data_IF_245042320809
#
_entry.id   IF_245042320809
#
_cell.length_a   1.000
_cell.length_b   1.000
_cell.length_c   1.000
_cell.angle_alpha   90.00
_cell.angle_beta   90.00
_cell.angle_gamma   90.00
#
_symmetry.space_group_name_H-M   'P 1'
#
loop_
_entity.id
_entity.type
_entity.pdbx_description
1 polymer ?
#
# COMPACT_ATOMS: atom_id res chain seq x y z
N UNK A 1 -9.93 18.24 0.73
CA UNK A 1 -9.58 17.31 0.79
C UNK A 1 -7.78 17.39 0.16
N UNK A 2 -7.07 16.35 0.17
CA UNK A 2 -5.38 16.40 -0.52
C UNK A 2 -5.17 14.98 -0.39
N UNK A 3 -4.88 14.39 -1.18
CA UNK A 3 -4.99 12.98 -1.73
C UNK A 3 -3.14 13.01 -1.45
N UNK A 4 -2.36 12.07 -0.91
CA UNK A 4 -1.00 11.69 -0.81
C UNK A 4 -1.12 10.31 -1.47
N UNK A 5 -0.42 9.67 -2.69
CA UNK A 5 -0.16 8.88 -3.15
C UNK A 5 0.86 8.44 -3.25
N UNK A 6 1.28 7.06 -2.82
CA UNK A 6 2.60 6.81 -2.65
C UNK A 6 2.16 5.01 -3.65
N UNK A 7 3.40 4.87 -4.40
CA UNK A 7 4.10 3.98 -4.88
C UNK A 7 5.46 3.97 -4.79
N UNK A 8 5.98 2.42 -4.53
CA UNK A 8 7.38 2.38 -4.26
C UNK A 8 8.59 1.93 -5.61
N UNK A 9 7.67 1.75 -6.46
CA UNK A 9 8.09 1.87 -8.06
C UNK A 9 7.37 2.87 -9.09
N UNK A 10 8.49 2.89 -10.49
CA UNK A 10 8.13 3.80 -11.41
C UNK A 10 6.63 3.38 -12.12
N UNK A 11 6.86 1.90 -12.30
CA UNK A 11 5.39 0.73 -12.43
C UNK A 11 4.18 1.36 -11.90
N UNK A 12 4.36 1.53 -10.79
CA UNK A 12 2.75 1.58 -10.10
C UNK A 12 2.76 2.72 -9.85
N UNK A 13 3.35 3.86 -10.26
CA UNK A 13 3.27 4.98 -10.58
C UNK A 13 2.88 6.09 -11.86
N UNK A 14 3.32 5.68 -12.58
CA UNK A 14 3.62 5.84 -13.71
C UNK A 14 2.30 5.87 -14.75
N UNK A 15 1.15 5.49 -14.47
CA UNK A 15 -0.15 5.65 -15.06
C UNK A 15 -0.66 7.12 -14.06
N UNK A 16 -0.17 7.13 -13.46
CA UNK A 16 -1.63 7.93 -12.14
C UNK A 16 -0.45 9.61 -12.56
N UNK A 17 0.86 9.36 -12.63
CA UNK A 17 1.51 10.91 -12.79
C UNK A 17 0.59 10.95 -14.40
N UNK A 18 0.81 10.44 -15.38
CA UNK A 18 0.66 10.17 -16.96
C UNK A 18 -1.28 10.62 -16.61
N UNK A 19 -2.11 10.65 -16.23
CA UNK A 19 -3.54 11.08 -15.82
C UNK A 19 -3.54 12.51 -14.67
N UNK A 20 -2.96 12.90 -14.37
CA UNK A 20 -2.72 14.06 -13.53
C UNK A 20 -2.64 14.96 -14.44
N UNK A 21 -3.31 16.64 -14.13
CA UNK A 21 -3.68 17.78 -14.66
C UNK A 21 -2.75 18.46 -13.94
N UNK A 22 -2.37 19.89 -14.49
CA UNK A 22 -1.69 20.56 -13.45
C UNK A 22 -0.40 20.68 -12.79
N UNK A 23 0.09 19.29 -13.56
CA UNK A 23 1.53 18.94 -12.41
C UNK A 23 2.54 20.07 -12.34
N UNK A 24 2.98 20.19 -11.42
CA UNK A 24 4.28 21.02 -10.77
C UNK A 24 5.01 19.66 -9.77
N UNK A 25 6.49 19.88 -10.08
CA UNK A 25 7.30 18.62 -9.74
C UNK A 25 8.25 19.33 -8.52
N UNK A 26 8.59 18.85 -7.52
CA UNK A 26 9.08 19.63 -6.22
C UNK A 26 9.92 18.65 -6.10
N UNK A 27 11.12 18.14 -5.80
CA UNK A 27 12.57 17.32 -5.26
C UNK A 27 12.66 17.44 -3.51
N UNK A 28 12.20 16.01 -2.62
CA UNK A 28 12.49 16.42 -1.34
C UNK A 28 13.16 14.87 -0.97
N UNK A 29 14.30 14.70 -0.30
CA UNK A 29 14.91 13.68 0.15
C UNK A 29 15.04 12.88 -0.61
N UNK A 30 15.37 13.12 -2.36
CA UNK A 30 16.11 11.93 -3.25
C UNK A 30 14.67 11.59 -4.23
N UNK A 31 13.60 12.07 -4.44
CA UNK A 31 12.11 11.78 -4.69
C UNK A 31 11.52 13.08 -5.46
N UNK A 32 10.62 12.45 -6.24
CA UNK A 32 10.35 13.81 -7.09
C UNK A 32 8.67 13.60 -6.45
N UNK A 33 7.71 14.90 -6.46
CA UNK A 33 6.65 14.67 -5.76
C UNK A 33 5.60 15.86 -6.82
N UNK A 34 4.78 14.77 -7.33
CA UNK A 34 4.30 15.48 -8.26
C UNK A 34 3.17 15.71 -8.16
N UNK A 35 3.13 17.05 -7.82
CA UNK A 35 1.61 17.70 -7.33
C UNK A 35 0.55 18.29 -8.26
N UNK A 36 -0.28 18.32 -8.50
CA UNK A 36 -1.73 18.65 -9.12
C UNK A 36 -2.97 17.60 -8.94
N UNK A 37 -3.70 17.83 -9.59
CA UNK A 37 -5.54 17.20 -9.71
C UNK A 37 -5.15 15.67 -10.56
N UNK A 38 -5.90 15.04 -9.45
CA UNK A 38 -6.08 13.25 -10.87
C UNK A 38 -7.34 13.14 -9.97
N UNK A 39 -8.03 12.94 -10.84
CA UNK A 39 -9.95 13.31 -11.45
C UNK A 39 -10.57 13.72 -10.36
N UNK A 40 -9.93 15.40 -10.66
CA UNK A 40 -10.48 16.62 -9.90
C UNK A 40 -10.01 16.31 -8.49
N UNK A 41 -9.53 15.45 -8.14
CA UNK A 41 -9.10 15.87 -6.20
C UNK A 41 -7.52 16.39 -6.44
N UNK A 42 -7.21 17.24 -5.36
CA UNK A 42 -5.76 17.84 -5.19
C UNK A 42 -5.28 16.82 -4.66
N UNK A 43 -3.97 16.36 -5.49
CA UNK A 43 -3.19 15.05 -4.93
C UNK A 43 -1.50 15.64 -5.32
N UNK A 44 -1.02 14.64 -4.61
CA UNK A 44 0.60 14.57 -4.58
C UNK A 44 1.09 13.11 -5.00
N UNK A 45 1.37 12.54 -6.26
CA UNK A 45 2.08 11.06 -6.16
C UNK A 45 3.30 11.52 -6.14
N UNK A 46 4.13 10.36 -5.62
CA UNK A 46 5.19 10.38 -5.19
C UNK A 46 5.87 8.52 -5.84
N UNK A 47 7.12 8.07 -5.95
CA UNK A 47 8.08 7.17 -6.07
C UNK A 47 8.51 7.29 -5.02
N UNK A 48 8.14 6.26 -3.76
CA UNK A 48 9.16 6.58 -2.59
C UNK A 48 10.48 6.06 -2.77
N UNK A 49 10.43 4.83 -3.70
CA UNK A 49 11.53 3.71 -3.94
C UNK A 49 11.07 2.51 -2.68
N UNK A 50 11.59 0.98 -3.13
CA UNK A 50 11.10 0.02 -2.10
C UNK A 50 11.57 0.48 -0.57
N UNK A 51 10.78 0.03 0.53
CA UNK A 51 10.89 -0.74 1.57
C UNK A 51 11.23 0.32 2.87
N UNK A 52 10.95 0.20 4.24
CA UNK A 52 10.13 0.82 5.14
C UNK A 52 10.51 2.06 5.18
N UNK A 53 12.06 2.18 5.14
CA UNK A 53 12.62 3.52 5.40
C UNK A 53 11.75 4.72 4.75
N UNK A 54 12.38 4.46 3.29
CA UNK A 54 11.71 5.33 2.09
C UNK A 54 10.50 5.64 2.13
N UNK A 55 9.38 4.59 2.25
CA UNK A 55 7.81 4.09 2.49
C UNK A 55 7.62 5.40 4.05
N UNK A 56 8.07 5.84 4.86
CA UNK A 56 7.46 6.59 6.18
C UNK A 56 8.69 8.01 5.60
N UNK A 57 9.63 8.10 5.23
CA UNK A 57 10.14 9.38 4.84
C UNK A 57 8.96 9.82 3.73
N UNK A 58 8.91 9.14 2.96
CA UNK A 58 7.74 9.53 1.54
C UNK A 58 6.34 10.17 2.19
N UNK A 59 5.96 9.07 3.03
CA UNK A 59 4.61 10.00 3.86
C UNK A 59 4.61 10.88 4.82
N UNK A 60 5.59 10.90 5.55
CA UNK A 60 5.98 12.12 6.31
C UNK A 60 6.25 13.54 5.65
N UNK A 61 7.34 13.58 4.70
CA UNK A 61 7.11 14.52 4.11
C UNK A 61 6.16 15.39 3.17
N UNK A 62 4.92 14.28 2.51
CA UNK A 62 3.64 14.29 2.36
C UNK A 62 2.92 14.96 3.00
N UNK A 63 2.86 14.63 4.12
CA UNK A 63 1.61 14.95 5.26
C UNK A 63 2.69 16.48 5.61
N UNK A 64 3.95 16.52 6.33
CA UNK A 64 4.38 17.95 6.67
C UNK A 64 4.90 19.13 6.07
N UNK A 65 5.23 18.47 4.45
CA UNK A 65 5.58 19.81 3.64
C UNK A 65 4.28 19.75 2.52
N UNK A 66 3.43 18.83 1.85
CA UNK A 66 3.04 19.13 1.22
C UNK A 66 1.59 19.26 2.03
N UNK A 67 1.37 18.86 3.00
CA UNK A 67 0.38 19.47 3.49
C UNK A 67 -0.97 18.10 2.79
N UNK A 68 -0.85 17.17 2.89
CA UNK A 68 -1.82 15.87 2.65
C UNK A 68 -2.50 16.07 3.69
N UNK A 69 -3.74 15.28 3.23
CA UNK A 69 -5.02 14.75 4.17
C UNK A 69 -5.26 13.57 4.45
N UNK A 70 -4.95 12.96 3.60
CA UNK A 70 -5.34 11.54 3.21
C UNK A 70 -3.73 10.78 2.50
N UNK A 71 -3.58 9.62 3.12
CA UNK A 71 -2.63 8.78 2.27
C UNK A 71 -3.17 7.62 1.78
N UNK A 72 -2.62 7.02 0.55
CA UNK A 72 -2.95 6.29 -0.34
C UNK A 72 -1.86 5.58 -0.90
N UNK A 73 -1.62 3.92 -0.35
CA UNK A 73 -0.56 3.52 -0.66
C UNK A 73 -0.59 2.37 -2.03
N UNK A 74 -1.00 2.33 -3.10
CA UNK A 74 -0.54 1.57 -4.12
C UNK A 74 0.26 1.23 -4.58
N UNK A 75 0.20 -0.11 -4.97
CA UNK A 75 0.76 -1.14 -5.43
C UNK A 75 0.58 -2.49 -5.81
N UNK A 76 2.00 -3.63 -5.62
CA UNK A 76 1.34 -5.19 -5.64
C UNK A 76 2.36 -5.79 -4.29
N UNK A 77 1.21 -6.76 -4.70
CA UNK A 77 2.11 -7.80 -3.55
C UNK A 77 1.59 -9.45 -3.42
N UNK A 78 2.61 -10.29 -2.92
CA UNK A 78 2.30 -11.24 -2.89
C UNK A 78 1.07 -12.21 -2.16
N UNK A 79 0.31 -12.84 -2.71
CA UNK A 79 -0.59 -13.59 -1.72
C UNK A 79 -0.03 -14.59 -0.68
N UNK A 80 -1.03 -14.42 0.48
CA UNK A 80 -0.81 -14.94 2.04
C UNK A 80 -1.79 -15.82 1.56
N UNK A 81 -3.00 -15.40 1.26
CA UNK A 81 -3.82 -16.30 0.92
C UNK A 81 -4.27 -17.37 -0.35
N UNK A 82 -4.87 -18.30 0.04
CA UNK A 82 -5.04 -19.51 -1.07
C UNK A 82 -6.10 -18.82 -1.43
N UNK A 83 -6.97 -18.34 -1.32
CA UNK A 83 -8.45 -17.63 -2.35
C UNK A 83 -7.96 -16.71 -3.45
N UNK A 84 -6.68 -16.06 -3.05
CA UNK A 84 -6.33 -15.09 -3.69
C UNK A 84 -5.69 -15.38 -5.23
N UNK A 85 -6.33 -15.01 -6.32
CA UNK A 85 -5.32 -15.32 -7.70
C UNK A 85 -4.56 -14.13 -7.93
N UNK A 86 -3.40 -14.05 -8.82
CA UNK A 86 -2.40 -13.13 -9.30
C UNK A 86 -3.74 -12.36 -10.22
N UNK A 87 -3.80 -10.79 -10.04
CA UNK A 87 -4.56 -9.74 -10.30
C UNK A 87 -5.75 -9.62 -9.52
N UNK A 88 -6.14 -10.31 -8.27
CA UNK A 88 -7.32 -10.12 -7.55
C UNK A 88 -6.66 -8.88 -6.85
N UNK A 89 -7.53 -8.00 -6.26
CA UNK A 89 -7.17 -7.09 -5.36
C UNK A 89 -7.38 -6.83 -4.11
N UNK A 90 -6.63 -6.62 -3.12
CA UNK A 90 -6.65 -6.35 -1.74
C UNK A 90 -6.87 -4.61 -0.76
N UNK A 91 -7.58 -4.41 -0.65
CA UNK A 91 -8.39 -3.36 0.27
C UNK A 91 -7.53 -3.89 1.80
N UNK A 92 -6.83 -3.05 2.26
CA UNK A 92 -6.03 -3.12 3.63
C UNK A 92 -7.14 -2.63 4.72
N UNK A 93 -7.84 -3.28 5.85
CA UNK A 93 -8.61 -3.00 6.86
C UNK A 93 -7.44 -2.75 7.86
N UNK A 94 -6.56 -3.43 7.72
CA UNK A 94 -4.93 -2.94 8.53
C UNK A 94 -3.70 -3.29 8.38
N UNK A 95 -2.41 -2.64 8.79
CA UNK A 95 -1.47 -3.28 7.94
C UNK A 95 -0.35 -3.58 9.26
N UNK A 96 0.64 -4.69 9.43
CA UNK A 96 1.22 -4.93 10.41
C UNK A 96 2.60 -5.10 9.74
N UNK A 97 3.14 -4.86 10.85
CA UNK A 97 4.92 -5.50 10.38
C UNK A 97 4.82 -6.82 10.32
N UNK A 98 5.64 -7.57 9.66
CA UNK A 98 5.97 -9.24 9.38
C UNK A 98 7.33 -9.30 9.83
N UNK A 99 7.96 -8.67 10.41
CA UNK A 99 9.92 -8.59 10.29
C UNK A 99 10.20 -7.80 11.69
N UNK A 100 9.07 -7.07 12.55
CA UNK A 100 9.31 -6.35 13.70
C UNK A 100 8.78 -7.47 15.15
N UNK A 101 10.28 -7.57 15.33
CA UNK A 101 10.10 -9.23 16.32
C UNK A 101 11.10 -8.70 17.46
N UNK A 102 9.92 -8.04 18.95
CA UNK A 102 10.38 -8.57 20.24
C UNK A 102 9.78 -9.48 20.71
N UNK A 103 9.40 -10.67 20.22
CA UNK A 103 8.70 -11.83 21.09
C UNK A 103 9.72 -12.08 22.06
N UNK A 104 10.95 -11.91 22.54
CA UNK A 104 11.75 -12.25 23.59
C UNK A 104 11.17 -11.81 24.58
N UNK A 105 10.94 -10.43 24.53
CA UNK A 105 10.14 -9.92 25.56
C UNK A 105 8.22 -9.83 25.85
N UNK A 106 8.08 -10.82 25.18
CA UNK A 106 6.49 -11.35 25.52
C UNK A 106 5.65 -10.58 24.63
N UNK A 107 5.97 -9.69 23.64
CA UNK A 107 4.98 -9.22 22.59
C UNK A 107 5.02 -10.12 21.29
N UNK A 108 3.77 -9.75 21.03
CA UNK A 108 3.08 -10.20 19.84
C UNK A 108 4.41 -9.37 18.32
N UNK A 109 4.61 -10.59 17.38
CA UNK A 109 5.01 -10.67 16.10
C UNK A 109 4.52 -8.84 15.29
N UNK A 110 5.07 -7.56 15.07
CA UNK A 110 4.60 -6.54 14.41
C UNK A 110 4.18 -5.74 15.39
N UNK A 111 4.58 -6.31 17.02
CA UNK A 111 3.80 -4.64 18.09
C UNK A 111 4.92 -3.79 18.31
N UNK A 112 4.80 -2.93 18.03
CA UNK A 112 5.75 -1.66 17.89
C UNK A 112 5.44 -0.79 19.64
N UNK A 113 6.39 -1.29 20.20
CA UNK A 113 6.07 -0.30 21.58
C UNK A 113 5.93 1.06 21.76
N UNK A 114 4.66 1.44 22.46
CA UNK A 114 4.31 2.77 22.38
C UNK A 114 3.17 3.19 21.71
N UNK A 115 2.77 2.37 20.56
CA UNK A 115 1.55 2.59 19.78
C UNK A 115 0.34 2.36 20.13
N UNK A 116 -0.06 1.28 21.15
CA UNK A 116 -1.18 1.01 21.70
C UNK A 116 -1.70 0.02 20.79
N UNK A 117 -1.71 -0.54 19.81
CA UNK A 117 -2.04 -0.96 18.49
C UNK A 117 -0.89 -2.32 18.19
N UNK A 118 -0.94 -3.32 17.74
CA UNK A 118 -0.37 -4.15 16.98
C UNK A 118 -0.49 -4.20 15.60
N UNK A 119 -1.49 -3.74 14.94
CA UNK A 119 -1.49 -3.66 13.38
C UNK A 119 -2.51 -2.55 13.42
N UNK A 120 -2.07 -1.46 12.52
CA UNK A 120 -2.61 0.08 12.36
C UNK A 120 -3.65 -0.26 11.59
N UNK A 121 -4.78 0.31 12.05
CA UNK A 121 -5.97 0.43 11.55
C UNK A 121 -6.34 1.25 9.86
N UNK A 122 -6.60 1.02 8.91
CA UNK A 122 -7.09 1.43 8.18
C UNK A 122 -8.50 2.73 8.29
N UNK A 123 -8.64 3.78 7.46
CA UNK A 123 -9.62 4.65 7.80
C UNK A 123 -10.99 3.81 7.41
N UNK A 124 -11.86 3.51 7.79
CA UNK A 124 -13.07 2.89 7.38
C UNK A 124 -13.89 3.55 5.91
N UNK A 125 -13.83 4.24 6.30
CA UNK A 125 -14.41 5.79 5.11
C UNK A 125 -13.56 5.11 3.63
N UNK A 126 -11.95 5.41 3.70
CA UNK A 126 -11.44 5.09 2.87
C UNK A 126 -11.22 3.53 2.33
N UNK A 127 -11.60 2.62 3.64
CA UNK A 127 -11.58 1.16 2.81
C UNK A 127 -13.68 1.22 1.97
N UNK A 128 -14.06 1.88 2.43
CA UNK A 128 -15.45 1.70 1.67
C UNK A 128 -15.30 2.22 0.26
N UNK A 129 -14.56 3.39 0.08
CA UNK A 129 -14.02 4.07 -1.00
C UNK A 129 -13.25 3.35 -2.22
N UNK A 130 -12.19 2.71 -1.36
CA UNK A 130 -11.37 1.65 -1.76
C UNK A 130 -12.19 0.68 -2.79
N UNK A 131 -12.84 -0.09 -1.57
CA UNK A 131 -13.62 -1.31 -1.83
C UNK A 131 -14.33 -1.01 -3.25
N UNK A 132 -15.37 -0.62 -3.05
CA UNK A 132 -16.58 -0.04 -4.41
C UNK A 132 -15.56 0.28 -5.66
N UNK A 133 -14.38 1.23 -5.12
CA UNK A 133 -13.26 1.58 -6.82
C UNK A 133 -13.11 0.07 -7.41
N UNK A 134 -12.38 -0.74 -6.10
CA UNK A 134 -11.90 -1.80 -6.53
C UNK A 134 -12.74 -3.21 -7.44
N UNK A 135 -14.02 -3.14 -6.60
CA UNK A 135 -15.38 -3.87 -7.39
C UNK A 135 -15.76 -3.28 -8.79
N UNK A 136 -15.88 -1.77 -8.91
CA UNK A 136 -15.87 -1.14 -10.49
C UNK A 136 -14.89 -1.57 -11.01
N UNK A 137 -13.97 -1.86 -11.25
CA UNK A 137 -12.44 -2.31 -11.83
C UNK A 137 -12.40 -3.62 -12.10
N UNK A 138 -12.58 -4.80 -11.04
CA UNK A 138 -12.59 -5.52 -11.25
C UNK A 138 -13.71 -6.68 -10.15
N UNK A 139 -14.60 -6.44 -10.70
CA UNK A 139 -15.91 -6.95 -10.27
C UNK A 139 -15.69 -8.71 -9.75
N UNK A 140 -16.00 -8.98 -8.14
CA UNK A 140 -16.16 -10.13 -7.95
C UNK A 140 -14.55 -10.72 -7.17
N UNK A 141 -13.30 -10.01 -7.49
CA UNK A 141 -11.83 -10.29 -7.19
C UNK A 141 -11.38 -9.11 -6.01
N UNK A 142 -12.26 -8.81 -5.16
CA UNK A 142 -11.68 -8.05 -4.49
C UNK A 142 -11.94 -8.54 -2.85
N UNK A 143 -10.39 -8.57 -2.30
CA UNK A 143 -10.67 -8.99 -0.45
C UNK A 143 -10.56 -7.68 -0.36
N UNK A 144 -11.06 -7.55 1.49
CA UNK A 144 -11.13 -6.59 2.03
C UNK A 144 -9.87 -7.70 3.46
N UNK A 145 -8.78 -7.47 3.99
CA UNK A 145 -7.73 -8.08 4.75
C UNK A 145 -6.77 -6.77 4.84
N UNK A 146 -5.87 -7.81 6.30
CA UNK A 146 -4.73 -7.19 6.76
C UNK A 146 -3.70 -7.48 5.75
N UNK A 147 -2.84 -6.74 5.67
CA UNK A 147 -1.88 -6.55 4.81
C UNK A 147 0.00 -6.47 5.49
N UNK A 148 0.53 -7.53 5.21
CA UNK A 148 2.19 -7.56 6.42
C UNK A 148 3.29 -7.32 5.89
N UNK A 149 3.51 -6.40 6.17
CA UNK A 149 4.72 -5.32 5.28
C UNK A 149 6.24 -5.54 6.46
N UNK A 150 7.53 -6.29 5.39
CA UNK A 150 8.63 -5.91 5.71
C UNK A 150 9.88 -5.93 4.62
N UNK A 151 11.04 -5.33 5.31
CA UNK A 151 12.05 -5.13 4.01
C UNK A 151 12.97 -6.78 3.74
N UNK A 152 11.74 -7.22 3.01
CA UNK A 152 12.11 -8.86 2.77
C UNK A 152 10.93 -8.94 1.47
N UNK A 153 11.72 -9.30 0.58
CA UNK A 153 10.93 -10.39 -0.78
C UNK A 153 10.69 -11.58 -0.35
N UNK A 154 9.07 -12.38 -0.18
CA UNK A 154 8.60 -13.59 0.40
C UNK A 154 8.68 -14.20 -1.02
N UNK A 155 9.67 -14.80 -1.10
CA UNK A 155 9.75 -16.27 -2.32
C UNK A 155 10.41 -17.19 -1.99
N UNK A 156 9.48 -17.94 -0.54
CA UNK A 156 9.47 -19.47 0.13
C UNK A 156 8.34 -19.15 0.35
N UNK A 157 7.57 -20.87 0.56
CA UNK A 157 6.99 -21.48 1.70
C UNK A 157 6.74 -21.24 2.56
N UNK A 158 8.03 -21.31 3.06
CA UNK A 158 8.20 -21.80 4.75
C UNK A 158 8.01 -20.23 5.64
N UNK A 159 8.58 -18.89 4.71
CA UNK A 159 8.55 -17.41 5.68
C UNK A 159 6.97 -17.47 5.25
N UNK A 160 6.41 -17.89 3.97
CA UNK A 160 5.15 -17.72 4.15
C UNK A 160 4.37 -17.91 4.71
N UNK A 161 4.20 -19.38 5.11
CA UNK A 161 3.71 -20.19 6.33
C UNK A 161 3.35 -19.42 7.44
N UNK A 162 4.92 -18.82 7.98
CA UNK A 162 5.03 -18.44 9.18
C UNK A 162 4.45 -17.03 9.03
N UNK A 163 4.68 -15.79 8.22
CA UNK A 163 3.94 -14.89 8.01
C UNK A 163 2.53 -14.75 8.44
N UNK A 164 1.66 -15.92 7.38
CA UNK A 164 0.45 -16.03 7.86
C UNK A 164 0.38 -16.34 9.72
N UNK A 165 1.03 -17.75 9.60
CA UNK A 165 0.76 -17.57 11.59
C UNK A 165 1.18 -16.54 12.32
N UNK A 166 2.11 -15.60 12.08
CA UNK A 166 2.15 -14.92 12.84
C UNK A 166 1.28 -13.57 12.84
N UNK A 167 1.00 -13.65 11.67
CA UNK A 167 -0.21 -12.26 11.42
C UNK A 167 -1.20 -12.19 11.02
N UNK A 168 -1.75 -13.42 10.35
CA UNK A 168 -3.28 -13.71 9.73
C UNK A 168 -3.59 -12.62 8.60
N UNK A 169 -2.27 -12.39 7.74
CA UNK A 169 -2.53 -10.96 6.88
C UNK A 169 -2.44 -12.03 5.59
N UNK A 170 -3.54 -11.53 4.62
CA UNK A 170 -3.84 -11.74 3.08
C UNK A 170 -2.92 -11.71 2.01
N UNK A 171 -2.05 -10.70 2.40
CA UNK A 171 -0.86 -10.30 1.17
C UNK A 171 0.30 -9.84 2.34
N UNK A 172 1.56 -9.59 1.07
CA UNK A 172 3.13 -9.01 1.90
C UNK A 172 3.67 -8.55 0.56
N UNK A 173 3.78 -7.35 1.12
CA UNK A 173 4.90 -6.49 0.55
C UNK A 173 5.79 -5.52 1.31
N UNK A 174 6.57 -4.79 0.90
CA UNK A 174 7.32 -4.00 1.58
C UNK A 174 7.50 -2.71 2.19
N UNK A 175 6.08 -1.44 1.98
CA UNK A 175 5.89 -0.16 2.38
C UNK A 175 4.70 0.10 3.04
N UNK A 176 3.60 -0.56 3.08
CA UNK A 176 2.47 -0.68 3.79
C UNK A 176 2.02 -0.04 5.27
N UNK A 177 3.26 -1.20 6.20
CA UNK A 177 2.94 -1.06 7.31
C UNK A 177 4.13 0.58 7.46
N UNK A 178 4.80 0.31 7.18
CA UNK A 178 5.48 1.83 7.50
C UNK A 178 4.64 3.29 7.15
N UNK A 179 4.03 3.20 6.01
CA UNK A 179 3.09 4.02 5.90
C UNK A 179 2.20 4.48 6.73
N UNK A 180 1.39 3.26 7.16
CA UNK A 180 0.33 3.25 7.71
C UNK A 180 0.62 3.59 9.63
N UNK A 181 1.93 3.02 10.16
CA UNK A 181 2.81 3.82 10.93
C UNK A 181 3.03 4.92 11.24
N UNK A 182 3.12 5.84 9.93
CA UNK A 182 3.64 7.39 9.80
C UNK A 182 1.88 7.66 10.12
N UNK A 183 1.44 7.41 9.17
CA UNK A 183 -0.12 8.21 9.24
C UNK A 183 -0.99 8.05 10.47
N UNK A 184 -0.76 6.77 10.95
CA UNK A 184 -1.53 6.89 12.50
C UNK A 184 -1.13 7.52 13.49
N UNK A 185 0.69 8.20 13.17
CA UNK A 185 1.50 9.17 14.62
C UNK A 185 0.85 10.42 13.72
N UNK A 186 0.61 10.56 13.18
CA UNK A 186 0.21 11.95 12.69
C UNK A 186 -1.18 11.98 12.57
N UNK A 187 -2.18 11.01 12.82
CA UNK A 187 -3.53 11.16 12.95
C UNK A 187 -4.27 11.88 11.45
N UNK A 188 -3.53 11.20 10.11
CA UNK A 188 -3.93 11.41 8.77
C UNK A 188 -4.41 9.86 8.55
N UNK A 189 -5.48 9.60 8.19
CA UNK A 189 -6.51 8.80 7.12
C UNK A 189 -5.68 8.17 6.70
N UNK A 190 -5.90 7.33 5.89
CA UNK A 190 -5.04 5.96 5.28
C UNK A 190 -5.78 4.64 5.30
N UNK A 191 -5.41 3.89 3.42
CA UNK A 191 -5.62 3.26 3.16
C UNK A 191 -4.93 2.39 2.25
N UNK A 192 -4.00 1.25 2.00
CA UNK A 192 -3.17 0.38 1.37
C UNK A 192 -4.26 -0.30 0.35
N UNK A 193 -3.85 -0.36 -1.17
CA UNK A 193 -4.35 -1.05 -2.00
C UNK A 193 -2.93 -1.63 -3.01
N UNK A 194 -3.44 -2.95 -2.93
CA UNK A 194 -2.72 -3.97 -3.78
C UNK A 194 -2.94 -4.74 -5.07
N UNK A 195 -2.59 -5.32 -6.04
CA UNK A 195 -2.68 -6.12 -6.57
C UNK A 195 -1.77 -7.45 -6.56
N UNK A 196 -2.41 -8.37 -6.53
CA UNK A 196 -1.61 -9.44 -6.61
C UNK A 196 -0.75 -9.87 -7.47
N UNK A 197 0.44 -9.70 -7.23
CA UNK A 197 1.46 -10.41 -8.61
C UNK A 197 2.16 -11.60 -8.61
N UNK A 198 2.09 -12.11 -7.81
CA UNK A 198 2.60 -13.50 -7.11
C UNK A 198 1.56 -14.63 -5.90
N UNK A 199 2.39 -15.51 -5.69
CA UNK A 199 1.91 -16.48 -4.34
C UNK A 199 2.45 -16.12 -3.18
N UNK A 200 3.80 -15.57 -3.29
CA UNK A 200 4.99 -15.55 -2.08
C UNK A 200 5.00 -16.71 -1.71
N UNK A 201 5.55 -17.49 -2.46
CA UNK A 201 6.21 -18.71 -2.11
C UNK A 201 6.99 -18.99 -3.67
N UNK A 202 7.71 -20.45 -3.74
CA UNK A 202 8.62 -20.68 -4.47
C UNK A 202 8.14 -20.49 -6.38
N UNK A 203 7.23 -20.19 -6.41
CA UNK A 203 6.90 -19.44 -7.96
C UNK A 203 6.90 -18.15 -8.07
N UNK A 204 7.10 -17.60 -6.76
CA UNK A 204 6.98 -16.19 -6.93
C UNK A 204 8.48 -15.33 -8.02
N UNK A 205 9.52 -15.89 -7.74
CA UNK A 205 10.56 -15.34 -8.73
C UNK A 205 10.03 -15.62 -9.94
N UNK A 206 9.20 -16.33 -11.12
CA UNK A 206 8.73 -16.28 -12.04
C UNK A 206 7.58 -15.59 -12.38
N UNK A 207 6.89 -15.77 -11.21
CA UNK A 207 5.70 -14.96 -11.67
C UNK A 207 5.71 -13.67 -11.48
N UNK A 208 6.23 -12.97 -10.55
CA UNK A 208 6.57 -11.49 -10.40
C UNK A 208 6.78 -10.95 -11.49
N UNK A 209 7.90 -10.70 -12.05
CA UNK A 209 8.41 -10.32 -13.46
C UNK A 209 7.54 -10.37 -14.86
N UNK A 210 6.27 -11.66 -14.99
CA UNK A 210 5.38 -11.61 -15.67
C UNK A 210 4.26 -10.49 -15.67
N UNK A 211 3.86 -10.84 -13.96
CA UNK A 211 2.62 -9.90 -13.89
C UNK A 211 2.43 -8.52 -13.15
N UNK A 212 3.68 -8.10 -13.06
CA UNK A 212 4.21 -6.83 -12.58
C UNK A 212 3.51 -5.71 -13.19
N UNK A 213 3.72 -5.51 -14.41
CA UNK A 213 3.09 -4.63 -15.05
C UNK A 213 1.84 -4.12 -14.78
N UNK A 214 0.78 -5.42 -14.89
CA UNK A 214 -0.51 -5.84 -15.34
C UNK A 214 -1.12 -5.50 -13.66
N UNK A 215 -0.16 -6.06 -12.88
CA UNK A 215 -0.91 -5.61 -11.34
C UNK A 215 -0.99 -4.36 -11.24
N UNK A 216 0.18 -3.71 -11.78
CA UNK A 216 0.59 -2.32 -10.86
C UNK A 216 -0.49 -1.50 -11.94
N UNK A 217 -0.62 -1.94 -12.90
CA UNK A 217 -1.83 -0.96 -13.48
C UNK A 217 -3.00 -1.04 -13.30
N UNK A 218 -3.51 -2.33 -13.12
CA UNK A 218 -5.08 -2.20 -12.15
C UNK A 218 -5.19 -2.16 -10.99
N UNK A 219 -4.02 -1.98 -10.21
CA UNK A 219 -4.07 -0.71 -8.93
C UNK A 219 -3.92 0.86 -9.23
N UNK A 220 -3.07 1.13 -9.92
CA UNK A 220 -3.55 2.39 -10.66
C UNK A 220 -4.68 2.98 -10.76
N UNK A 221 -5.67 1.63 -11.83
CA UNK A 221 -6.92 1.89 -12.13
C UNK A 221 -7.95 2.23 -11.03
N UNK A 222 -7.75 1.38 -9.90
CA UNK A 222 -8.55 1.20 -8.81
C UNK A 222 -8.09 2.68 -8.25
N UNK A 223 -6.75 3.27 -7.97
CA UNK A 223 -6.44 3.99 -7.13
C UNK A 223 -7.36 5.51 -7.95
N UNK A 224 -7.22 5.85 -9.47
CA UNK A 224 -8.27 6.94 -9.38
C UNK A 224 -9.69 6.58 -9.44
N UNK A 225 -10.13 5.66 -9.50
CA UNK A 225 -11.65 5.28 -9.32
C UNK A 225 -11.82 5.62 -8.05
N UNK A 226 -11.11 5.58 -7.08
CA UNK A 226 -10.85 5.86 -5.80
C UNK A 226 -11.32 7.02 -5.64
N UNK A 227 -10.24 7.76 -5.91
CA UNK A 227 -9.94 9.79 -6.15
C UNK A 227 -11.05 9.79 -6.54
N UNK A 228 -11.98 9.59 -7.77
CA UNK A 228 -13.19 9.83 -8.24
C UNK A 228 -14.43 10.05 -7.72
N UNK A 229 -14.71 8.77 -6.56
CA UNK A 229 -15.65 8.47 -5.66
C UNK A 229 -15.20 9.66 -4.67
N UNK A 230 -14.24 9.89 -4.35
CA UNK A 230 -13.72 10.34 -2.98
C UNK A 230 -14.33 12.36 -3.18
N UNK A 231 -14.11 12.45 -4.74
CA UNK A 231 -14.50 13.94 -5.42
C UNK A 231 -16.19 14.05 -5.40
N UNK A 232 -16.79 13.24 -5.01
CA UNK A 232 -18.06 13.45 -5.14
C UNK A 232 -18.85 13.80 -3.88
#
# INVERSE_FOLDING_TARGET
>A
MKLGIIGAMDVEVALLKEKMQNITTETRAGSDYFAGTLEGVDAVVVQCGVGKVNAALCAQILISEFGVTHLVNTGIAGSLCADLDIGDLVVSQDAIYHDFDISYWGRAIGEVPGMGVVAFPADEDMVQYAFAAAESVNPGHTCKGRVASGDQFVCNKEKKDKIIADTAAVCTEMEGAAIAHTAYRNGVPFVILRAISDKADDSAEMDYPTFEAIAARRCAEVTMAMARKMHQ
#
